data_IF_266488628367
#
_entry.id   IF_266488628367
#
_cell.length_a   1.000
_cell.length_b   1.000
_cell.length_c   1.000
_cell.angle_alpha   90.00
_cell.angle_beta   90.00
_cell.angle_gamma   90.00
#
_symmetry.space_group_name_H-M   'P 1'
#
loop_
_entity.id
_entity.type
_entity.pdbx_description
1 polymer ?
#
# COMPACT_ATOMS: atom_id res chain seq x y z
N UNK A 1 -8.55 -17.85 -13.99
CA UNK A 1 -9.73 -17.18 -14.19
C UNK A 1 -9.89 -15.65 -14.20
N UNK A 2 -9.64 -15.18 -15.61
CA UNK A 2 -9.47 -13.85 -16.01
C UNK A 2 -10.54 -12.92 -15.16
N UNK A 3 -9.96 -12.09 -14.57
CA UNK A 3 -10.95 -11.02 -13.95
C UNK A 3 -11.11 -10.31 -14.43
N UNK A 4 -12.52 -10.10 -14.93
CA UNK A 4 -13.77 -8.57 -15.47
C UNK A 4 -12.74 -7.32 -15.16
N UNK A 5 -12.53 -5.98 -15.74
CA UNK A 5 -11.65 -4.78 -15.37
C UNK A 5 -13.12 -4.30 -14.18
N UNK A 6 -14.48 -4.59 -14.29
CA UNK A 6 -14.99 -4.10 -12.80
C UNK A 6 -15.39 -4.74 -11.67
N UNK A 7 -14.45 -5.88 -11.75
CA UNK A 7 -14.12 -6.90 -10.27
C UNK A 7 -12.66 -6.48 -9.90
N UNK A 8 -11.76 -6.07 -10.96
CA UNK A 8 -10.76 -5.50 -10.42
C UNK A 8 -10.94 -4.44 -9.80
N UNK A 9 -11.66 -2.78 -9.98
CA UNK A 9 -12.35 -2.00 -9.32
C UNK A 9 -12.48 -2.22 -8.22
N UNK A 10 -13.15 -3.23 -8.29
CA UNK A 10 -13.97 -3.32 -6.69
C UNK A 10 -12.93 -3.64 -6.37
N UNK A 11 -11.92 -4.43 -5.99
CA UNK A 11 -11.38 -5.30 -5.28
C UNK A 11 -10.19 -4.66 -5.12
N UNK A 12 -9.72 -3.01 -6.12
CA UNK A 12 -8.91 -1.95 -5.26
C UNK A 12 -9.41 -1.34 -4.41
N UNK A 13 -11.11 -0.79 -4.52
CA UNK A 13 -11.56 -0.37 -3.46
C UNK A 13 -11.57 -0.89 -1.87
N UNK A 14 -11.74 -1.81 -2.32
CA UNK A 14 -11.79 -3.18 -0.94
C UNK A 14 -10.33 -3.02 -0.54
N UNK A 15 -9.36 -3.27 -1.11
CA UNK A 15 -7.90 -3.28 -0.54
C UNK A 15 -7.65 -1.42 0.04
N UNK A 16 -7.85 -0.48 -0.52
CA UNK A 16 -8.37 0.98 0.22
C UNK A 16 -8.50 0.59 1.19
N UNK A 17 -10.14 0.09 1.20
CA UNK A 17 -11.01 0.11 2.62
C UNK A 17 -10.03 -0.44 3.65
N UNK A 18 -9.34 -1.57 3.54
CA UNK A 18 -8.69 -2.07 4.44
C UNK A 18 -7.65 -1.68 4.49
N UNK A 19 -6.91 -1.04 4.10
CA UNK A 19 -5.71 -0.18 4.79
C UNK A 19 -6.26 1.30 5.42
N UNK A 20 -7.49 1.92 5.36
CA UNK A 20 -8.23 2.72 6.04
C UNK A 20 -8.41 1.69 7.39
N UNK A 21 -9.14 0.68 7.43
CA UNK A 21 -9.52 0.33 9.06
C UNK A 21 -8.24 -0.11 9.75
N UNK A 22 -7.28 -0.44 8.76
CA UNK A 22 -6.33 -0.81 10.04
C UNK A 22 -5.42 0.63 10.60
N UNK A 23 -5.43 1.27 9.70
CA UNK A 23 -5.11 2.80 10.17
C UNK A 23 -5.09 2.55 10.91
N UNK A 24 -6.95 2.73 11.41
CA UNK A 24 -8.32 3.24 12.41
C UNK A 24 -7.64 2.15 13.38
N UNK A 25 -8.02 0.79 13.31
CA UNK A 25 -7.59 -0.50 14.60
C UNK A 25 -6.11 0.03 15.15
N UNK A 26 -5.22 0.13 14.94
CA UNK A 26 -3.83 0.18 15.14
C UNK A 26 -3.21 1.41 15.65
N UNK A 27 -4.12 2.96 15.06
CA UNK A 27 -3.71 4.28 15.45
C UNK A 27 -2.54 4.96 14.91
N UNK A 28 -2.17 3.99 13.79
CA UNK A 28 -1.24 4.50 12.63
C UNK A 28 -1.30 5.23 11.71
N UNK A 29 -0.17 6.26 11.62
CA UNK A 29 -0.52 7.30 10.74
C UNK A 29 -0.26 6.90 9.04
N UNK A 30 0.57 5.63 8.78
CA UNK A 30 0.55 5.36 7.49
C UNK A 30 0.41 3.91 7.03
N UNK A 31 -0.30 3.54 6.05
CA UNK A 31 0.15 2.04 6.10
C UNK A 31 0.12 1.64 4.15
N UNK A 32 1.21 0.76 4.10
CA UNK A 32 1.55 0.88 2.36
C UNK A 32 1.26 -0.82 2.12
N UNK A 33 1.35 -0.74 1.02
CA UNK A 33 1.64 -2.18 0.41
C UNK A 33 2.90 -1.90 -0.90
N UNK A 34 3.73 -2.64 -0.66
CA UNK A 34 5.28 -3.03 -1.08
C UNK A 34 5.21 -3.89 -2.14
N UNK A 35 5.81 -3.80 -2.83
CA UNK A 35 6.62 -5.28 -4.04
C UNK A 35 8.36 -4.93 -3.31
N UNK A 36 8.71 -6.32 -3.04
CA UNK A 36 9.85 -6.51 -2.72
C UNK A 36 10.34 -7.77 -3.56
N UNK A 37 11.34 -7.23 -4.21
CA UNK A 37 12.38 -8.03 -5.26
C UNK A 37 13.11 -8.87 -5.02
N UNK A 38 14.12 -8.26 -3.45
CA UNK A 38 15.17 -8.79 -2.87
C UNK A 38 16.43 -7.88 -3.22
N UNK A 39 15.87 -6.74 -4.05
CA UNK A 39 16.97 -5.76 -4.24
C UNK A 39 16.34 -4.41 -3.88
N UNK A 40 14.79 -4.35 -4.40
CA UNK A 40 14.73 -3.06 -4.38
C UNK A 40 13.17 -3.70 -3.56
N UNK A 41 12.57 -2.48 -3.06
CA UNK A 41 11.19 -2.23 -2.36
C UNK A 41 10.78 -0.80 -2.53
N UNK A 42 9.32 -1.19 -3.73
CA UNK A 42 9.00 -0.08 -4.29
C UNK A 42 6.75 -0.07 -4.02
N UNK A 43 7.01 0.96 -3.31
CA UNK A 43 5.55 1.01 -2.88
C UNK A 43 4.39 1.00 -3.86
N UNK A 44 3.83 0.46 -3.86
CA UNK A 44 2.73 -0.14 -4.69
C UNK A 44 1.73 0.95 -4.34
N UNK A 45 1.14 0.67 -3.26
CA UNK A 45 -0.08 1.30 -2.27
C UNK A 45 0.31 1.73 -0.91
N UNK A 46 -0.04 3.09 -0.94
CA UNK A 46 -0.17 3.83 0.38
C UNK A 46 -1.14 4.80 0.95
N UNK A 47 -1.59 4.89 2.30
CA UNK A 47 -2.87 5.22 2.80
C UNK A 47 -1.88 5.78 3.99
N UNK A 48 -2.14 7.16 3.94
CA UNK A 48 -1.42 8.20 5.18
C UNK A 48 -2.90 9.00 5.93
N UNK A 49 -2.96 9.26 6.98
CA UNK A 49 -4.24 9.49 7.56
C UNK A 49 -3.88 11.19 8.12
N UNK A 50 -3.03 11.59 8.68
CA UNK A 50 -2.78 13.00 8.57
C UNK A 50 -1.62 13.74 8.12
N UNK A 51 -0.16 12.99 7.88
CA UNK A 51 0.55 13.48 7.28
C UNK A 51 1.12 12.44 6.56
N UNK A 52 1.50 13.01 5.38
CA UNK A 52 2.31 12.30 3.98
C UNK A 52 3.43 12.09 4.50
N UNK A 53 3.87 10.36 4.98
CA UNK A 53 5.34 10.19 4.81
C UNK A 53 5.46 9.21 4.32
N UNK A 54 4.49 8.38 2.88
CA UNK A 54 5.05 7.32 1.93
C UNK A 54 4.15 8.10 0.70
N UNK A 55 4.96 7.51 -0.26
CA UNK A 55 4.51 8.17 -1.78
C UNK A 55 4.49 6.68 -2.37
N UNK A 56 3.48 6.75 -3.22
CA UNK A 56 3.44 5.35 -4.00
C UNK A 56 4.66 5.80 -5.73
N UNK A 57 5.00 4.83 -5.73
CA UNK A 57 6.22 4.32 -6.57
C UNK A 57 7.71 5.10 -6.10
N UNK A 58 7.41 5.65 -4.62
CA UNK A 58 8.83 4.93 -4.33
C UNK A 58 9.46 4.06 -3.79
N UNK A 59 10.73 4.25 -4.00
CA UNK A 59 11.76 3.04 -4.42
C UNK A 59 12.90 3.02 -3.20
N UNK A 60 12.99 1.68 -3.16
CA UNK A 60 14.27 1.95 -1.77
C UNK A 60 14.98 0.90 -1.94
N UNK A 61 16.64 0.81 -1.46
CA UNK A 61 16.89 -0.53 -1.15
C UNK A 61 16.70 -1.35 -0.55
N UNK A 62 16.32 -2.66 -0.54
CA UNK A 62 15.74 -3.61 0.76
C UNK A 62 16.82 -3.28 1.70
N UNK A 63 18.26 -3.38 1.83
CA UNK A 63 18.90 -3.47 2.81
C UNK A 63 18.82 -2.14 4.00
N UNK A 64 17.78 -0.87 3.12
CA UNK A 64 17.42 0.31 3.69
C UNK A 64 15.90 0.17 4.42
N UNK A 65 15.39 -1.20 3.87
CA UNK A 65 13.84 -1.27 4.26
C UNK A 65 14.21 -1.74 5.66
N UNK A 66 13.50 -1.21 6.77
CA UNK A 66 13.84 -1.81 8.14
C UNK A 66 12.57 -1.93 8.67
#
# INVERSE_FOLDING_TARGET
MRLTKGHYVKLEEAAVEIMHRLSDILNINSVYVARNDKQHVTIQHAYNRDVKVIEVGQDFLYEDSY
#
